data_IF_722094817141
#
_entry.id   IF_722094817141
#
_cell.length_a   1.000
_cell.length_b   1.000
_cell.length_c   1.000
_cell.angle_alpha   90.00
_cell.angle_beta   90.00
_cell.angle_gamma   90.00
#
_symmetry.space_group_name_H-M   'P 1'
#
loop_
_entity.id
_entity.type
_entity.pdbx_description
1 polymer ?
#
# COMPACT_ATOMS: atom_id res chain seq x y z
N UNK A 1 -17.68 -1.66 18.99
CA UNK A 1 -16.79 -0.06 18.17
C UNK A 1 -16.63 -0.39 16.79
N UNK A 2 -17.25 0.01 15.69
CA UNK A 2 -17.52 -0.66 14.52
C UNK A 2 -16.19 -0.08 13.61
N UNK A 3 -15.51 -1.29 13.54
CA UNK A 3 -14.20 -0.97 13.08
C UNK A 3 -14.43 -1.10 11.23
N UNK A 4 -14.39 0.12 10.62
CA UNK A 4 -15.16 0.46 9.35
C UNK A 4 -14.28 -1.20 8.37
N UNK A 5 -15.41 -1.27 7.70
CA UNK A 5 -15.18 -3.11 7.26
C UNK A 5 -14.26 -2.46 5.46
N UNK A 6 -13.15 -3.32 5.10
CA UNK A 6 -12.69 -3.12 4.77
C UNK A 6 -13.17 -2.48 2.89
N UNK A 7 -14.30 -3.19 2.97
CA UNK A 7 -15.49 -3.36 2.20
C UNK A 7 -15.83 -1.91 1.83
N UNK A 8 -15.85 -0.58 2.66
CA UNK A 8 -16.79 0.24 2.93
C UNK A 8 -15.26 1.30 2.00
N UNK A 9 -13.95 0.74 1.87
CA UNK A 9 -13.01 1.76 1.61
C UNK A 9 -12.98 2.75 0.45
N UNK A 10 -13.36 1.73 -0.51
CA UNK A 10 -13.50 2.45 -1.91
C UNK A 10 -14.56 3.25 -2.11
N UNK A 11 -16.00 3.29 -1.42
CA UNK A 11 -17.16 4.28 -1.11
C UNK A 11 -16.01 5.61 -0.45
N UNK A 12 -15.66 5.18 0.70
CA UNK A 12 -15.07 6.68 1.46
C UNK A 12 -14.19 7.19 0.86
N UNK A 13 -13.66 6.74 -0.13
CA UNK A 13 -12.26 7.20 -0.86
C UNK A 13 -12.81 8.18 -1.76
N UNK A 14 -14.19 7.77 -2.39
CA UNK A 14 -14.86 8.47 -3.35
C UNK A 14 -15.62 9.88 -2.38
N UNK A 15 -16.26 8.94 -1.26
CA UNK A 15 -17.04 10.41 -0.66
C UNK A 15 -16.15 11.28 -0.14
N UNK A 16 -14.69 10.70 0.12
CA UNK A 16 -13.94 11.83 1.09
C UNK A 16 -13.73 13.33 0.60
N UNK A 17 -14.09 14.25 1.45
CA UNK A 17 -13.55 15.83 0.98
C UNK A 17 -12.39 15.83 1.65
N UNK A 18 -11.56 15.18 1.54
CA UNK A 18 -9.95 15.57 1.99
C UNK A 18 -9.42 16.21 1.18
N UNK A 19 -8.95 17.56 1.96
CA UNK A 19 -7.84 18.42 1.16
C UNK A 19 -6.59 18.58 1.98
N UNK A 20 -6.01 17.64 1.64
CA UNK A 20 -4.37 17.63 1.44
C UNK A 20 -3.87 16.27 1.41
N UNK A 21 -4.55 14.90 2.33
CA UNK A 21 -3.54 13.75 2.28
C UNK A 21 -4.71 12.64 2.44
N UNK A 22 -4.48 11.66 1.93
CA UNK A 22 -4.84 10.17 2.06
C UNK A 22 -3.76 9.49 2.20
N UNK A 23 -4.19 8.37 3.28
CA UNK A 23 -3.13 7.72 3.96
C UNK A 23 -3.81 6.26 3.81
N UNK A 24 -3.12 5.16 2.96
CA UNK A 24 -3.68 4.05 3.26
C UNK A 24 -2.76 3.36 3.86
N UNK A 25 -3.39 1.71 4.70
CA UNK A 25 -2.50 1.00 5.40
C UNK A 25 -2.81 -0.40 5.30
N UNK A 26 -2.39 -0.89 4.19
CA UNK A 26 -2.39 -2.29 4.04
C UNK A 26 -1.20 -3.26 4.15
N UNK A 27 -1.02 -3.56 5.91
CA UNK A 27 -0.67 -4.30 6.16
C UNK A 27 -0.57 -5.62 6.55
N UNK A 28 -2.31 -6.19 6.60
CA UNK A 28 -2.30 -7.44 6.64
C UNK A 28 -1.76 -8.59 5.37
N UNK A 29 -1.39 -9.89 5.89
CA UNK A 29 -1.15 -10.85 4.95
C UNK A 29 -1.69 -11.28 3.94
N UNK A 30 -3.01 -10.71 4.42
CA UNK A 30 -4.35 -11.15 3.44
C UNK A 30 -4.33 -10.35 2.18
N UNK A 31 -3.75 -9.29 1.96
CA UNK A 31 -3.59 -9.20 1.29
C UNK A 31 -2.80 -9.03 -0.13
N UNK A 32 -2.05 -10.03 0.24
CA UNK A 32 -1.19 -11.04 -0.97
C UNK A 32 -2.48 -12.27 -1.51
N UNK A 33 -3.28 -12.39 -0.74
CA UNK A 33 -3.75 -13.77 -1.41
C UNK A 33 -5.25 -13.15 -2.18
N UNK A 34 -5.43 -14.15 -3.03
CA UNK A 34 -5.84 -14.17 -4.70
C UNK A 34 -7.66 -13.46 -4.43
N UNK A 35 -8.37 -13.47 -3.18
CA UNK A 35 -9.70 -13.49 -2.88
C UNK A 35 -9.55 -11.79 -2.61
N UNK A 36 -8.71 -10.84 -2.38
CA UNK A 36 -8.60 -9.81 -2.06
C UNK A 36 -8.98 -9.04 -3.28
N UNK A 37 -8.48 -9.42 -4.32
CA UNK A 37 -8.21 -9.21 -6.03
C UNK A 37 -9.05 -8.12 -6.43
N UNK A 38 -10.62 -8.16 -5.93
CA UNK A 38 -11.78 -7.11 -6.12
C UNK A 38 -11.39 -6.03 -5.14
N UNK A 39 -11.08 -6.31 -3.72
CA UNK A 39 -11.10 -5.11 -2.96
C UNK A 39 -9.74 -4.12 -3.41
N UNK A 40 -8.52 -5.09 -4.14
CA UNK A 40 -7.45 -4.27 -4.33
C UNK A 40 -7.66 -3.16 -5.68
N UNK A 41 -8.55 -4.01 -6.70
CA UNK A 41 -9.06 -3.37 -7.56
C UNK A 41 -9.50 -1.65 -7.43
N UNK A 42 -10.99 -2.26 -6.54
CA UNK A 42 -11.72 -1.36 -5.81
C UNK A 42 -11.07 0.03 -5.02
N UNK A 43 -10.21 -0.41 -4.38
CA UNK A 43 -9.51 0.47 -3.95
C UNK A 43 -8.59 0.86 -4.68
N UNK A 44 -7.63 0.58 -5.83
CA UNK A 44 -6.60 1.20 -6.64
C UNK A 44 -7.72 2.32 -7.64
N UNK A 45 -8.76 1.83 -8.06
CA UNK A 45 -9.91 2.67 -8.66
C UNK A 45 -10.08 3.97 -8.12
N UNK A 46 -10.85 3.64 -6.79
CA UNK A 46 -11.48 4.99 -6.15
C UNK A 46 -10.10 5.92 -5.81
N UNK A 47 -8.68 5.54 -5.38
CA UNK A 47 -7.80 6.81 -5.23
C UNK A 47 -7.29 7.18 -6.78
N UNK A 48 -7.10 6.36 -7.32
CA UNK A 48 -7.20 6.70 -9.44
C UNK A 48 -8.31 8.00 -9.14
N UNK A 49 -9.52 7.70 -9.19
CA UNK A 49 -10.66 8.73 -8.98
C UNK A 49 -10.60 9.85 -8.41
N UNK A 50 -10.01 9.76 -7.27
CA UNK A 50 -9.75 11.02 -6.89
C UNK A 50 -9.00 12.06 -6.73
N UNK A 51 -7.31 11.54 -7.49
CA UNK A 51 -6.76 11.69 -7.55
C UNK A 51 -6.53 12.80 -8.76
N UNK A 52 -7.51 12.08 -9.56
CA UNK A 52 -8.21 12.89 -11.49
C UNK A 52 -9.13 14.09 -11.01
N UNK A 53 -9.35 13.94 -9.69
CA UNK A 53 -10.77 14.73 -9.73
C UNK A 53 -9.92 16.09 -9.00
N UNK A 54 -9.05 16.18 -8.07
CA UNK A 54 -8.46 16.87 -6.96
C UNK A 54 -6.70 16.99 -7.25
N UNK A 55 -6.99 18.36 -7.80
CA UNK A 55 -5.23 18.71 -7.98
C UNK A 55 -4.24 18.58 -6.96
N UNK A 56 -4.91 19.30 -5.79
CA UNK A 56 -3.58 19.04 -4.31
C UNK A 56 -4.04 18.39 -3.45
N UNK A 57 -4.91 16.84 -3.90
CA UNK A 57 -4.67 15.48 -3.26
C UNK A 57 -3.49 15.32 -3.57
N UNK A 58 -2.86 14.80 -1.84
CA UNK A 58 -1.74 13.47 -2.25
C UNK A 58 -2.03 12.32 -2.03
N UNK A 59 -2.00 10.68 -2.20
CA UNK A 59 -2.29 9.54 -1.24
C UNK A 59 -1.20 8.94 -1.29
N UNK A 60 -1.06 8.78 -0.04
CA UNK A 60 0.67 8.01 0.45
C UNK A 60 -0.11 6.58 0.80
N UNK A 61 0.35 5.41 0.48
CA UNK A 61 0.18 4.09 0.29
C UNK A 61 1.41 3.10 1.48
N UNK A 62 1.02 2.56 2.50
CA UNK A 62 2.07 1.47 3.00
C UNK A 62 1.64 0.41 2.96
N UNK A 63 2.58 -0.65 2.00
CA UNK A 63 2.13 -1.77 1.73
C UNK A 63 2.86 -2.69 2.62
N UNK A 64 2.48 -3.66 3.35
CA UNK A 64 3.92 -4.88 3.42
C UNK A 64 4.25 -5.51 2.58
N UNK A 65 5.49 -5.76 2.32
CA UNK A 65 6.14 -5.89 0.99
C UNK A 65 6.73 -7.06 0.58
N UNK A 66 7.05 -7.89 2.35
CA UNK A 66 7.98 -8.96 2.43
C UNK A 66 7.59 -10.30 2.31
N UNK A 67 6.48 -10.77 1.50
CA UNK A 67 5.91 -11.46 1.33
C UNK A 67 5.59 -12.05 -0.06
N UNK A 68 5.73 -13.26 -0.44
CA UNK A 68 5.00 -15.02 0.03
C UNK A 68 6.23 -14.87 1.06
N UNK A 69 5.87 -15.58 2.47
CA UNK A 69 6.34 -16.56 3.40
C UNK A 69 7.34 -16.99 2.51
N UNK A 70 8.23 -17.62 2.43
CA UNK A 70 9.24 -18.09 2.03
C UNK A 70 9.72 -19.45 3.01
N UNK A 71 9.49 -20.68 2.51
CA UNK A 71 10.29 -21.62 3.58
C UNK A 71 11.83 -21.39 4.04
N UNK A 72 12.09 -22.01 4.38
CA UNK A 72 13.76 -22.48 4.78
C UNK A 72 14.72 -22.42 3.77
N UNK A 73 13.91 -22.98 2.52
CA UNK A 73 14.43 -23.06 1.36
C UNK A 73 14.45 -21.90 -0.17
N UNK A 74 13.77 -20.94 0.87
CA UNK A 74 13.60 -19.72 -0.10
C UNK A 74 12.74 -20.10 -1.30
N UNK A 75 11.77 -21.06 -1.37
CA UNK A 75 10.71 -21.49 -1.98
C UNK A 75 9.42 -20.85 -1.29
N UNK A 76 8.39 -20.19 -1.93
CA UNK A 76 7.17 -19.36 -1.64
C UNK A 76 6.22 -20.98 -0.92
N UNK A 77 6.08 -20.55 -0.07
CA UNK A 77 4.90 -21.60 1.01
C UNK A 77 3.75 -22.06 0.22
N UNK A 78 3.09 -20.60 -0.29
CA UNK A 78 1.84 -21.00 -1.16
C UNK A 78 2.21 -19.90 -2.92
N UNK A 79 2.57 -20.44 -4.00
CA UNK A 79 2.65 -20.30 -5.06
C UNK A 79 1.52 -19.30 -5.54
N UNK A 80 0.46 -19.30 -5.44
CA UNK A 80 -0.70 -18.81 -5.44
C UNK A 80 -0.78 -17.31 -4.84
N UNK A 81 -0.41 -17.10 -3.88
CA UNK A 81 -0.40 -16.11 -3.24
C UNK A 81 1.01 -15.02 -3.43
N UNK A 82 1.98 -16.04 -4.36
CA UNK A 82 3.21 -15.24 -4.85
C UNK A 82 3.01 -14.68 -5.67
N UNK A 83 1.75 -15.36 -6.53
CA UNK A 83 1.61 -14.57 -7.98
C UNK A 83 0.86 -13.52 -8.39
N UNK A 84 -0.20 -13.95 -7.19
CA UNK A 84 -1.11 -12.79 -6.28
C UNK A 84 -0.74 -11.47 -6.28
N UNK A 85 0.16 -11.88 -5.24
CA UNK A 85 1.04 -10.50 -5.12
C UNK A 85 2.21 -9.81 -5.71
N UNK A 86 2.52 -10.46 -6.65
CA UNK A 86 3.47 -9.96 -7.86
C UNK A 86 2.44 -9.20 -8.60
N UNK A 87 1.38 -9.43 -9.47
CA UNK A 87 0.66 -9.19 -10.21
C UNK A 87 -0.22 -7.81 -9.36
N UNK A 88 -0.05 -7.79 -8.43
CA UNK A 88 -0.57 -6.55 -7.22
C UNK A 88 0.65 -5.36 -7.32
N UNK A 89 1.82 -6.07 -6.91
CA UNK A 89 2.96 -4.93 -6.92
C UNK A 89 2.86 -4.15 -8.23
N UNK A 90 2.71 -4.97 -9.35
CA UNK A 90 2.85 -4.54 -10.88
C UNK A 90 1.88 -3.60 -11.23
N UNK A 91 0.80 -3.79 -10.60
CA UNK A 91 -0.93 -2.50 -10.54
C UNK A 91 -0.11 -1.60 -10.17
N UNK A 92 0.16 -1.51 -8.72
CA UNK A 92 0.58 0.25 -8.05
C UNK A 92 1.65 0.47 -8.25
N UNK A 93 2.81 -0.21 -9.75
CA UNK A 93 3.76 0.52 -10.35
C UNK A 93 3.29 1.48 -11.25
N UNK A 94 2.15 0.24 -11.84
CA UNK A 94 1.40 1.06 -13.60
C UNK A 94 0.67 2.05 -13.17
N UNK A 95 0.32 2.00 -11.99
CA UNK A 95 -0.39 3.35 -11.02
C UNK A 95 0.62 4.58 -10.94
N UNK A 96 1.36 4.25 -10.11
CA UNK A 96 2.61 5.41 -9.88
C UNK A 96 3.05 5.73 -11.12
N UNK A 97 3.01 5.04 -12.27
CA UNK A 97 3.73 5.48 -13.80
C UNK A 97 2.28 6.35 -14.23
N UNK A 98 1.17 6.19 -14.15
CA UNK A 98 -0.20 6.76 -14.79
C UNK A 98 -0.34 8.47 -13.92
N UNK A 99 -0.32 8.62 -12.32
CA UNK A 99 -0.24 9.62 -12.08
C UNK A 99 1.01 10.64 -12.09
N UNK A 100 1.11 11.27 -13.13
CA UNK A 100 1.99 12.27 -12.96
C UNK A 100 2.56 12.84 -11.77
N UNK A 101 3.64 13.36 -11.73
CA UNK A 101 4.38 14.23 -10.85
C UNK A 101 3.43 16.10 -11.35
N UNK A 102 3.43 16.87 -10.10
CA UNK A 102 2.98 17.71 -10.94
C UNK A 102 4.47 18.30 -10.71
N UNK A 103 4.47 20.24 -10.42
CA UNK A 103 5.93 21.08 -9.80
C UNK A 103 5.77 20.79 -8.39
N UNK A 104 4.87 20.44 -7.32
CA UNK A 104 5.20 20.63 -6.12
C UNK A 104 6.03 18.72 -5.65
N UNK A 105 5.53 17.84 -6.74
CA UNK A 105 6.23 16.22 -6.59
C UNK A 105 4.97 15.02 -6.64
N UNK A 106 5.58 13.94 -6.28
CA UNK A 106 4.55 12.94 -6.34
C UNK A 106 3.61 13.17 -5.90
N UNK A 107 2.20 12.91 -6.30
CA UNK A 107 0.73 12.76 -6.08
C UNK A 107 0.68 11.24 -5.39
N UNK A 108 0.76 10.43 -5.99
CA UNK A 108 0.54 9.20 -5.38
C UNK A 108 2.00 8.57 -4.84
N UNK A 109 2.03 8.25 -3.44
CA UNK A 109 3.48 7.59 -2.82
C UNK A 109 3.20 6.38 -2.75
N UNK A 110 3.97 5.14 -2.90
CA UNK A 110 3.54 4.05 -2.29
C UNK A 110 5.11 3.81 -1.75
N UNK A 111 4.72 3.14 0.04
CA UNK A 111 5.93 2.79 0.67
C UNK A 111 5.85 1.24 1.11
N UNK A 112 6.97 0.74 0.79
CA UNK A 112 7.17 -0.99 1.28
C UNK A 112 7.36 -0.87 2.91
N UNK A 113 6.26 -1.45 3.58
CA UNK A 113 6.85 -1.76 5.17
C UNK A 113 7.51 -2.68 5.45
N UNK A 114 8.88 -2.62 5.90
CA UNK A 114 9.67 -3.18 6.05
C UNK A 114 9.30 -3.63 7.33
N UNK A 115 8.93 -5.44 7.42
CA UNK A 115 8.68 -5.87 9.08
C UNK A 115 10.09 -6.64 9.24
N UNK A 116 10.84 -6.98 10.27
CA UNK A 116 11.27 -7.77 10.99
C UNK A 116 10.76 -9.07 10.87
N UNK A 117 11.78 -10.22 10.66
CA UNK A 117 11.05 -11.38 10.56
C UNK A 117 10.59 -11.96 12.05
N UNK A 118 11.20 -11.44 13.20
CA UNK A 118 10.74 -11.81 14.61
C UNK A 118 9.15 -10.97 14.93
N UNK A 119 8.82 -9.68 13.88
CA UNK A 119 7.61 -9.08 14.12
C UNK A 119 6.53 -9.65 13.45
N UNK A 120 6.53 -10.65 13.19
CA UNK A 120 5.47 -11.40 12.46
C UNK A 120 4.12 -11.63 12.99
N UNK A 121 4.57 -11.91 14.71
CA UNK A 121 2.50 -12.12 15.04
C UNK A 121 2.39 -10.61 15.98
N UNK A 122 2.89 -9.69 15.48
CA UNK A 122 2.32 -8.62 16.06
C UNK A 122 1.04 -8.13 15.07
N UNK A 123 -0.60 -8.16 15.39
CA UNK A 123 -1.56 -7.52 14.62
C UNK A 123 -1.74 -5.74 14.24
N UNK A 124 -1.47 -6.26 12.92
CA UNK A 124 -1.26 -4.90 12.33
C UNK A 124 -2.81 -4.39 11.46
N UNK A 125 -3.04 -3.46 11.53
CA UNK A 125 -4.29 -2.97 11.46
C UNK A 125 -4.58 -2.34 10.60
N UNK A 126 -4.61 -3.11 9.45
CA UNK A 126 -4.97 -2.04 8.65
C UNK A 126 -6.44 -1.14 8.32
N UNK A 127 -5.57 0.38 7.90
CA UNK A 127 -6.72 1.37 7.92
C UNK A 127 -6.16 2.32 7.07
N UNK A 128 -7.25 3.19 6.87
CA UNK A 128 -7.63 4.57 5.85
C UNK A 128 -7.31 5.65 6.82
N UNK A 129 -6.34 6.59 6.55
CA UNK A 129 -6.82 7.92 7.36
C UNK A 129 -7.03 9.41 6.35
N UNK A 130 -7.26 10.07 6.57
CA UNK A 130 -7.52 11.19 5.59
C UNK A 130 -7.40 12.50 6.48
N UNK A 131 -6.89 13.24 5.59
CA UNK A 131 -5.76 14.65 6.42
C UNK A 131 -6.91 15.58 5.69
N UNK A 132 -7.09 16.59 6.57
CA UNK A 132 -7.36 17.74 5.72
C UNK A 132 -6.61 18.92 6.76
N UNK A 133 -5.55 19.72 6.02
CA UNK A 133 -5.19 20.59 6.04
C UNK A 133 -3.66 19.83 6.88
N UNK A 134 -3.18 18.58 6.84
CA UNK A 134 -2.08 18.32 7.46
C UNK A 134 -3.05 17.35 8.93
N UNK A 135 -4.04 17.95 9.13
CA UNK A 135 -5.01 17.39 10.64
C UNK A 135 -5.58 15.99 10.28
N UNK A 136 -5.47 14.97 11.31
CA UNK A 136 -6.66 13.69 10.89
C UNK A 136 -7.65 13.97 10.87
N UNK A 137 -8.57 13.44 10.02
CA UNK A 137 -10.01 13.13 10.72
C UNK A 137 -10.07 12.58 11.45
N UNK A 138 -9.50 11.49 11.74
CA UNK A 138 -10.00 10.73 12.64
C UNK A 138 -8.45 10.57 14.17
N UNK A 139 -8.71 11.06 15.43
CA UNK A 139 -7.44 10.41 16.20
C UNK A 139 -7.08 9.10 16.43
N UNK A 140 -8.42 8.52 16.62
CA UNK A 140 -7.92 6.71 16.61
C UNK A 140 -7.35 6.26 15.44
N UNK A 141 -7.51 6.33 14.29
CA UNK A 141 -7.07 5.82 12.79
C UNK A 141 -5.69 6.38 13.09
N UNK A 142 -5.44 7.73 12.99
CA UNK A 142 -4.02 7.97 13.37
C UNK A 142 -3.13 7.80 14.21
N UNK A 143 -3.77 7.09 15.52
CA UNK A 143 -2.64 6.85 16.38
C UNK A 143 -2.39 5.31 15.74
N UNK A 144 -3.27 4.32 15.21
CA UNK A 144 -3.15 3.25 14.62
C UNK A 144 -2.05 3.62 13.64
N UNK A 145 -2.26 5.05 12.35
CA UNK A 145 -0.94 4.81 11.27
C UNK A 145 -0.08 5.08 11.70
N UNK A 146 -0.04 5.93 12.82
CA UNK A 146 1.26 6.32 13.70
C UNK A 146 2.47 5.12 14.37
N UNK A 147 1.46 4.14 14.31
CA UNK A 147 2.01 3.25 15.33
C UNK A 147 2.67 2.32 14.52
N UNK A 148 1.79 2.05 12.85
CA UNK A 148 2.24 1.04 12.08
C UNK A 148 4.21 1.65 11.44
N UNK A 149 3.72 3.32 10.88
CA UNK A 149 4.95 4.19 10.36
C UNK A 149 6.01 4.25 11.38
N UNK A 150 5.80 4.72 12.78
CA UNK A 150 7.27 4.75 13.35
C UNK A 150 7.72 3.04 13.98
N UNK A 151 7.06 2.01 14.07
CA UNK A 151 7.28 0.84 14.57
C UNK A 151 8.03 -0.15 13.49
N UNK A 152 8.21 0.38 12.17
CA UNK A 152 8.44 -0.29 10.99
C UNK A 152 9.50 0.81 9.78
N UNK A 153 10.44 -0.01 9.74
CA UNK A 153 11.27 0.87 8.54
C UNK A 153 10.42 0.98 7.62
N UNK A 154 10.20 1.92 6.19
CA UNK A 154 9.83 2.32 5.16
C UNK A 154 10.50 2.55 4.07
N UNK A 155 10.59 2.13 3.09
CA UNK A 155 11.01 2.25 1.54
C UNK A 155 9.88 2.14 0.70
N UNK A 156 10.67 3.57 0.20
CA UNK A 156 9.72 3.87 -1.48
C UNK A 156 9.47 2.68 -2.39
N UNK A 157 8.25 2.46 -3.23
CA UNK A 157 8.21 1.78 -4.32
C UNK A 157 7.84 2.84 -5.18
N UNK A 158 9.22 2.64 -6.08
CA UNK A 158 9.42 3.04 -7.39
C UNK A 158 9.32 2.43 -8.09
N UNK A 159 8.59 3.23 -9.35
CA UNK A 159 8.31 2.50 -11.18
C UNK A 159 9.04 1.91 -11.64
N UNK A 160 10.54 2.24 -11.26
CA UNK A 160 12.11 1.45 -11.66
C UNK A 160 12.49 -0.09 -11.03
N UNK A 161 11.82 -0.11 -9.74
CA UNK A 161 12.32 -1.25 -8.87
C UNK A 161 11.44 -2.39 -9.74
N UNK A 162 10.30 -2.25 -10.71
CA UNK A 162 9.58 -3.50 -11.28
C UNK A 162 9.55 -3.62 -12.86
N UNK A 163 11.03 -4.74 -13.19
CA UNK A 163 10.47 -4.76 -14.57
C UNK A 163 9.31 -4.91 -15.32
N UNK A 164 8.73 -4.52 -16.40
CA UNK A 164 7.55 -4.50 -17.33
C UNK A 164 8.05 -5.41 -18.43
N UNK A 165 8.88 -6.35 -18.81
CA UNK A 165 9.37 -6.53 -19.93
C UNK A 165 8.41 -8.39 -19.75
N UNK A 166 8.09 -9.11 -18.91
CA UNK A 166 8.04 -9.95 -18.98
C UNK A 166 8.20 -10.86 -17.35
N UNK A 167 8.38 -11.94 -17.20
CA UNK A 167 8.09 -12.38 -15.89
C UNK A 167 9.56 -12.51 -14.97
N UNK A 168 9.63 -10.72 -14.71
CA UNK A 168 11.25 -10.24 -14.06
C UNK A 168 10.69 -9.54 -12.83
N UNK A 169 11.85 -9.72 -12.19
CA UNK A 169 12.86 -9.86 -11.71
C UNK A 169 13.88 -9.61 -10.46
N UNK A 170 13.98 -10.05 -9.48
CA UNK A 170 15.05 -10.17 -8.35
C UNK A 170 16.02 -9.08 -9.05
N UNK A 171 15.89 -7.90 -9.39
CA UNK A 171 17.21 -7.16 -9.08
C UNK A 171 17.03 -6.66 -7.83
N UNK A 172 17.70 -7.32 -6.73
CA UNK A 172 17.78 -6.55 -6.02
C UNK A 172 19.38 -6.08 -6.27
N UNK A 173 19.61 -4.90 -5.95
CA UNK A 173 21.05 -4.92 -5.14
C UNK A 173 20.80 -5.42 -3.67
N UNK A 174 21.52 -6.11 -3.28
CA UNK A 174 21.33 -7.12 -1.61
C UNK A 174 21.91 -5.77 -0.95
N UNK A 175 21.47 -5.26 -0.08
CA UNK A 175 21.72 -4.82 1.07
C UNK A 175 22.34 -5.63 1.95
N UNK A 176 23.30 -6.43 2.31
CA UNK A 176 23.76 -7.02 3.11
C UNK A 176 24.69 -5.77 4.08
N UNK A 177 23.70 -5.63 5.36
CA UNK A 177 24.84 -5.26 6.27
C UNK A 177 24.65 -5.81 7.68
#
# INVERSE_FOLDING_TARGET
>A
MSQISIQDWPAQIRSSGAIGEIRVIQCSLKWTQPEQEYIRDAIDLALIEVLLRSTDLVVTRYILHDVPPRDSAGIPVDPSNHQSHQEWIRRLACSLALVRKDAAGPRLRINRVLRPSSAWSADLVDTIEFLEHEAPTSPEVALAASGITSSFGTTPLTATEISLDGPYGDAEPLYYL
#
